data_IF_731621835395
#
_entry.id   IF_731621835395
#
_cell.length_a   1.000
_cell.length_b   1.000
_cell.length_c   1.000
_cell.angle_alpha   90.00
_cell.angle_beta   90.00
_cell.angle_gamma   90.00
#
_symmetry.space_group_name_H-M   'P 1'
#
loop_
_entity.id
_entity.type
_entity.pdbx_description
1 polymer ?
#
# COMPACT_ATOMS: atom_id res chain seq x y z
N UNK A 1 12.19 1.11 -13.92
CA UNK A 1 11.22 1.28 -13.02
C UNK A 1 11.50 2.11 -12.22
N UNK A 2 10.60 3.45 -11.96
CA UNK A 2 10.60 3.52 -10.68
C UNK A 2 10.67 2.20 -9.24
N UNK A 3 11.15 2.56 -8.56
CA UNK A 3 11.16 1.85 -6.99
C UNK A 3 9.78 2.37 -6.50
N UNK A 4 8.96 1.93 -6.37
CA UNK A 4 7.97 2.88 -5.49
C UNK A 4 7.78 1.67 -3.83
N UNK A 5 7.28 2.56 -2.66
CA UNK A 5 7.47 1.38 -1.68
C UNK A 5 6.07 1.92 -0.54
N UNK A 6 5.60 0.42 -0.60
CA UNK A 6 4.45 0.54 0.14
C UNK A 6 4.99 0.65 1.65
N UNK A 7 3.68 1.00 2.53
CA UNK A 7 3.53 0.98 3.36
C UNK A 7 2.52 0.36 4.19
N UNK A 8 2.77 -1.07 4.76
CA UNK A 8 1.68 -1.51 5.00
C UNK A 8 1.13 -1.57 6.44
N UNK A 9 0.12 -1.10 7.30
CA UNK A 9 -0.12 -0.75 8.47
C UNK A 9 -1.57 -1.67 8.91
N UNK A 10 -1.59 -2.12 10.42
CA UNK A 10 -2.14 -2.24 10.84
C UNK A 10 -2.82 -0.71 11.71
N UNK A 11 -4.09 -0.94 11.47
CA UNK A 11 -5.02 -0.11 12.22
C UNK A 11 -6.07 -0.73 13.54
N UNK A 12 -6.22 0.06 14.61
CA UNK A 12 -6.99 -0.44 15.08
C UNK A 12 -9.06 -0.42 14.73
N UNK A 13 -9.21 -1.89 15.14
CA UNK A 13 -11.16 -1.71 14.57
C UNK A 13 -11.91 -0.74 15.47
N UNK A 14 -12.04 0.51 15.51
CA UNK A 14 -12.66 1.70 15.48
C UNK A 14 -13.30 2.47 14.70
N UNK A 15 -13.99 3.20 14.91
CA UNK A 15 -14.61 4.28 14.09
C UNK A 15 -13.41 5.61 13.54
N UNK A 16 -13.12 6.19 12.50
CA UNK A 16 -12.25 6.92 12.41
C UNK A 16 -10.75 6.32 12.38
N UNK A 17 -10.15 5.48 12.39
CA UNK A 17 -9.14 5.09 12.81
C UNK A 17 -7.94 5.50 11.38
N UNK A 18 -8.58 5.09 10.16
CA UNK A 18 -8.27 5.48 8.75
C UNK A 18 -8.21 6.92 9.49
N UNK A 19 -8.86 8.00 9.09
CA UNK A 19 -9.28 9.35 9.43
C UNK A 19 -8.35 9.81 10.05
N UNK A 20 -7.67 9.22 11.26
CA UNK A 20 -6.77 10.04 12.12
C UNK A 20 -5.51 10.04 11.46
N UNK A 21 -4.92 8.85 11.00
CA UNK A 21 -4.01 8.44 10.35
C UNK A 21 -3.97 9.16 8.78
N UNK A 22 -4.81 9.63 7.69
CA UNK A 22 -5.03 10.34 6.56
C UNK A 22 -4.78 11.97 7.23
N UNK A 23 -5.78 12.26 8.24
CA UNK A 23 -5.16 13.82 8.53
C UNK A 23 -3.99 13.64 9.57
N UNK A 24 -3.04 12.79 10.05
CA UNK A 24 -1.71 13.22 10.25
C UNK A 24 -0.86 13.35 9.11
N UNK A 25 -0.84 12.38 8.12
CA UNK A 25 -0.26 12.67 6.63
C UNK A 25 -0.31 13.98 6.00
N UNK A 26 -2.10 14.39 6.02
CA UNK A 26 -2.33 16.09 5.54
C UNK A 26 -1.33 16.70 6.34
N UNK A 27 -1.44 16.51 7.39
CA UNK A 27 -1.29 17.88 8.36
C UNK A 27 0.83 17.70 8.18
N UNK A 28 1.04 16.69 8.39
CA UNK A 28 2.69 16.72 7.25
C UNK A 28 2.75 16.81 6.33
N UNK A 29 1.70 17.06 5.17
CA UNK A 29 1.81 17.53 3.77
C UNK A 29 2.36 16.71 3.04
N UNK A 30 2.04 15.06 3.03
CA UNK A 30 2.09 14.21 2.61
C UNK A 30 0.99 13.60 1.82
N UNK A 31 1.30 13.21 0.41
CA UNK A 31 0.03 12.89 -0.60
C UNK A 31 -0.01 11.61 -0.34
N UNK A 32 -1.07 11.13 -0.29
CA UNK A 32 -1.25 9.32 -0.78
C UNK A 32 -1.20 9.40 -2.30
N UNK A 33 -0.89 8.52 -3.27
CA UNK A 33 -0.77 8.54 -4.42
C UNK A 33 -1.57 6.98 -4.67
N UNK A 34 -1.56 5.77 -3.90
CA UNK A 34 -2.33 5.09 -4.13
C UNK A 34 -2.93 4.35 -2.35
N UNK A 35 -3.92 4.11 -2.23
CA UNK A 35 -4.34 3.12 -0.87
C UNK A 35 -4.88 1.99 -1.60
N UNK A 36 -4.38 0.75 -0.63
CA UNK A 36 -5.55 -0.55 -0.88
C UNK A 36 -5.96 -0.93 0.58
N UNK A 37 -7.13 -1.15 1.15
CA UNK A 37 -7.32 -2.13 2.38
C UNK A 37 -8.10 -3.55 2.22
N UNK A 38 -7.68 -4.30 2.78
CA UNK A 38 -8.01 -6.00 2.97
C UNK A 38 -7.90 -6.28 4.22
N UNK A 39 -9.06 -6.16 4.81
CA UNK A 39 -8.68 -6.96 6.82
C UNK A 39 -9.26 -8.03 6.37
N UNK A 40 -8.58 -8.70 7.51
CA UNK A 40 -8.61 -10.69 7.32
C UNK A 40 -9.05 -10.37 8.97
N UNK A 41 -7.98 -10.30 9.82
CA UNK A 41 -7.79 -10.15 11.38
C UNK A 41 -8.21 -9.20 11.87
N UNK A 42 -7.75 -8.25 11.43
CA UNK A 42 -7.77 -6.40 11.88
C UNK A 42 -7.78 -6.22 10.40
N UNK A 43 -8.18 -4.90 10.87
CA UNK A 43 -8.30 -3.89 9.36
C UNK A 43 -6.74 -3.58 9.32
N UNK A 44 -5.95 -3.83 7.71
CA UNK A 44 -4.78 -4.01 7.36
C UNK A 44 -5.02 -3.03 5.82
N UNK A 45 -4.08 -1.84 6.28
CA UNK A 45 -4.26 -0.72 4.96
C UNK A 45 -2.60 -0.83 4.39
N UNK A 46 -2.44 -0.45 2.85
CA UNK A 46 -1.36 -0.21 2.31
C UNK A 46 -1.49 1.41 1.20
N UNK A 47 -0.90 1.64 1.88
CA UNK A 47 -0.37 3.31 1.63
C UNK A 47 0.55 2.94 0.51
N UNK A 48 0.85 4.29 -0.62
CA UNK A 48 1.92 4.39 -1.39
C UNK A 48 1.87 5.66 -1.53
N UNK A 49 2.90 6.33 -0.73
CA UNK A 49 3.77 7.70 -0.41
C UNK A 49 5.13 8.12 -1.05
N UNK A 50 5.22 9.75 -1.72
CA UNK A 50 6.50 9.62 -2.08
C UNK A 50 7.49 10.12 -1.39
N UNK A 51 6.76 10.99 0.11
CA UNK A 51 8.14 11.06 1.29
C UNK A 51 8.04 9.69 2.53
N UNK A 52 8.66 9.23 1.59
CA UNK A 52 8.60 7.68 2.56
C UNK A 52 9.29 7.86 4.16
N UNK A 53 9.99 8.77 4.19
CA UNK A 53 10.83 9.15 5.83
C UNK A 53 9.74 9.60 6.65
N UNK A 54 9.15 10.98 5.89
CA UNK A 54 8.51 11.51 6.20
C UNK A 54 7.09 10.93 7.10
N UNK A 55 6.52 10.24 6.07
CA UNK A 55 5.23 9.30 6.36
C UNK A 55 6.08 8.18 7.84
N UNK A 56 7.24 7.80 7.57
CA UNK A 56 7.72 6.79 9.01
C UNK A 56 7.34 7.56 9.85
N UNK A 57 8.12 8.94 9.97
CA UNK A 57 8.36 9.32 11.21
C UNK A 57 6.61 10.07 11.65
N UNK A 58 5.61 10.44 10.93
CA UNK A 58 4.39 10.51 11.25
C UNK A 58 3.68 9.25 12.04
N UNK A 59 3.83 8.10 11.48
CA UNK A 59 3.28 6.71 11.75
C UNK A 59 4.07 6.31 13.44
N UNK A 60 4.93 6.83 13.29
CA UNK A 60 6.01 6.27 14.75
C UNK A 60 5.51 7.34 15.37
N UNK A 61 5.11 8.35 15.35
CA UNK A 61 4.89 9.38 16.53
C UNK A 61 3.36 8.96 16.88
N UNK A 62 2.65 8.24 15.69
CA UNK A 62 1.38 7.97 16.06
C UNK A 62 1.16 6.48 16.91
N UNK A 63 2.37 5.92 17.17
CA UNK A 63 2.73 4.71 17.67
C UNK A 63 1.83 3.71 16.18
N UNK A 64 1.81 3.55 15.48
CA UNK A 64 1.31 3.07 14.45
C UNK A 64 1.97 1.95 14.03
N UNK A 65 1.62 0.95 13.75
CA UNK A 65 2.64 -0.37 13.47
C UNK A 65 2.49 -0.96 11.86
N UNK A 66 4.04 -0.47 11.22
CA UNK A 66 3.85 -1.03 9.74
C UNK A 66 5.00 -1.36 8.96
N UNK A 67 5.08 -2.06 8.26
CA UNK A 67 6.02 -2.83 7.65
C UNK A 67 5.90 -1.59 6.15
N UNK A 68 7.14 -1.80 5.46
CA UNK A 68 7.80 -1.23 4.36
C UNK A 68 7.84 -1.88 2.92
N UNK A 69 7.50 -2.63 1.92
CA UNK A 69 7.75 -3.04 1.20
C UNK A 69 8.25 -2.55 -0.42
N UNK A 70 9.33 -3.10 -1.11
CA UNK A 70 8.87 -2.00 -2.14
C UNK A 70 8.17 -2.82 -3.51
N UNK A 71 7.35 -2.19 -3.98
CA UNK A 71 6.68 -2.10 -5.21
C UNK A 71 6.75 -1.80 -6.63
N UNK A 72 6.05 -2.43 -7.53
CA UNK A 72 5.60 -2.52 -9.13
C UNK A 72 5.05 -1.34 -9.34
N UNK A 73 4.95 -0.50 -9.78
CA UNK A 73 3.79 0.73 -10.82
C UNK A 73 3.82 0.01 -11.98
N UNK A 74 2.75 -0.70 -12.82
CA UNK A 74 2.51 -0.73 -14.26
C UNK A 74 1.40 -0.31 -14.45
N UNK A 75 1.12 0.22 -15.74
CA UNK A 75 -0.07 0.29 -16.45
C UNK A 75 -0.51 -0.67 -17.18
N UNK A 76 -1.51 -2.01 -17.25
CA UNK A 76 -2.07 -2.43 -17.52
C UNK A 76 -3.29 -2.51 -18.51
N UNK A 77 -3.75 -2.94 -19.70
CA UNK A 77 -4.73 -2.68 -20.82
C UNK A 77 -5.83 -2.90 -20.21
N UNK A 78 -6.69 -2.20 -20.31
CA UNK A 78 -8.44 -2.51 -20.00
C UNK A 78 -9.10 -3.20 -20.63
N UNK A 79 -8.90 -4.90 -20.87
CA UNK A 79 -9.57 -5.36 -21.36
C UNK A 79 -9.81 -6.84 -20.78
N UNK A 80 -10.66 -7.94 -21.13
CA UNK A 80 -10.88 -9.10 -20.92
C UNK A 80 -9.77 -10.00 -20.84
N UNK A 81 -9.04 -10.87 -20.12
CA UNK A 81 -7.69 -11.84 -19.68
C UNK A 81 -6.58 -10.95 -19.85
N UNK A 82 -6.15 -9.55 -19.69
CA UNK A 82 -4.95 -9.21 -19.46
C UNK A 82 -4.46 -9.31 -18.17
N UNK A 83 -5.13 -9.57 -17.22
CA UNK A 83 -4.70 -9.67 -15.44
C UNK A 83 -4.40 -11.36 -15.61
N UNK A 84 -5.04 -12.23 -16.51
CA UNK A 84 -4.78 -13.53 -16.91
C UNK A 84 -3.41 -13.59 -17.47
N UNK A 85 -3.03 -13.29 -18.11
CA UNK A 85 -1.81 -13.35 -19.30
C UNK A 85 -0.90 -12.97 -18.36
N UNK A 86 -1.35 -11.72 -17.71
CA UNK A 86 -0.03 -11.00 -16.84
C UNK A 86 -0.12 -12.07 -15.77
N UNK A 87 -0.45 -12.49 -14.89
CA UNK A 87 -0.28 -13.49 -13.87
C UNK A 87 0.17 -14.79 -14.32
N UNK A 88 -0.17 -15.52 -15.69
CA UNK A 88 0.29 -16.45 -16.11
C UNK A 88 2.06 -16.29 -16.39
N UNK A 89 2.16 -15.20 -17.06
CA UNK A 89 3.52 -14.94 -17.56
C UNK A 89 4.57 -14.64 -15.89
N UNK A 90 4.04 -14.53 -14.55
CA UNK A 90 4.76 -14.43 -13.40
C UNK A 90 4.63 -15.73 -13.10
N UNK A 91 4.13 -16.67 -13.17
CA UNK A 91 3.79 -18.02 -12.58
C UNK A 91 4.80 -18.62 -13.37
N UNK A 92 4.64 -18.78 -14.82
CA UNK A 92 5.81 -19.17 -15.70
C UNK A 92 7.36 -18.38 -15.45
N UNK A 93 7.69 -17.62 -14.71
CA UNK A 93 8.89 -17.53 -14.39
C UNK A 93 9.35 -18.40 -12.85
N UNK A 94 8.46 -18.93 -12.55
CA UNK A 94 8.14 -18.73 -10.92
C UNK A 94 8.21 -17.81 -9.96
N UNK A 95 7.55 -17.05 -10.19
CA UNK A 95 7.79 -16.24 -9.50
C UNK A 95 6.62 -16.36 -8.27
N UNK A 96 5.86 -15.55 -7.31
CA UNK A 96 4.78 -15.67 -6.51
C UNK A 96 4.42 -14.36 -6.54
N UNK A 97 2.82 -13.76 -6.33
CA UNK A 97 2.46 -12.56 -6.48
C UNK A 97 1.34 -12.84 -4.80
N UNK A 98 2.30 -12.00 -3.87
CA UNK A 98 2.11 -11.83 -2.73
C UNK A 98 0.88 -10.54 -2.59
N UNK A 99 0.83 -9.94 -3.21
CA UNK A 99 -0.30 -8.90 -3.34
C UNK A 99 0.17 -8.02 -4.69
N UNK A 100 -1.34 -7.69 -5.26
CA UNK A 100 -1.65 -6.92 -6.68
C UNK A 100 -2.91 -5.82 -6.23
N UNK A 101 -3.20 -4.63 -6.27
CA UNK A 101 -3.96 -3.81 -6.58
C UNK A 101 -4.55 -2.87 -7.37
#
# INVERSE_FOLDING_TARGET
MRKMMEISMELTDEPGSLAKVAEALAEANINIETMCAIGKVAPNVALVTEQIPQTRAVLDKMGVNYTVTELIKMVMPDQPGVLAAFSRRIADAGLNLNSIY
#
